data_IF_442096967844
#
_entry.id   IF_442096967844
#
_cell.length_a   1.000
_cell.length_b   1.000
_cell.length_c   1.000
_cell.angle_alpha   90.00
_cell.angle_beta   90.00
_cell.angle_gamma   90.00
#
_symmetry.space_group_name_H-M   'P 1'
#
loop_
_entity.id
_entity.type
_entity.pdbx_description
1 polymer ?
#
# COMPACT_ATOMS: atom_id res chain seq x y z
N UNK A 1 0.41 19.16 2.73
CA UNK A 1 1.66 18.57 2.44
C UNK A 1 1.23 17.36 0.85
N UNK A 2 2.56 17.58 0.26
CA UNK A 2 2.23 16.60 -1.26
C UNK A 2 3.32 15.91 -0.97
N UNK A 3 3.03 14.37 -1.21
CA UNK A 3 4.28 13.55 -1.23
C UNK A 3 4.20 12.88 -2.77
N UNK A 4 5.24 12.44 -3.30
CA UNK A 4 5.37 11.89 -4.65
C UNK A 4 6.38 10.88 -4.27
N UNK A 5 5.84 9.63 -4.36
CA UNK A 5 6.47 8.31 -4.91
C UNK A 5 6.47 7.57 -6.14
N UNK A 6 8.03 7.85 -6.75
CA UNK A 6 7.67 7.05 -8.00
C UNK A 6 9.01 5.77 -7.68
N UNK A 7 8.53 4.59 -8.14
CA UNK A 7 9.24 3.65 -8.75
C UNK A 7 9.07 2.39 -9.72
N UNK A 8 10.22 2.19 -10.17
CA UNK A 8 10.54 1.38 -11.66
C UNK A 8 11.14 0.25 -11.10
N UNK A 9 10.05 -0.84 -11.19
CA UNK A 9 11.15 -2.29 -11.31
C UNK A 9 10.96 -2.61 -12.43
N UNK A 10 12.54 -3.35 -12.76
CA UNK A 10 12.80 -3.84 -14.02
C UNK A 10 12.99 -5.25 -13.90
N UNK A 11 12.23 -5.96 -14.41
CA UNK A 11 12.47 -7.70 -15.17
C UNK A 11 13.23 -8.05 -16.14
N UNK A 12 14.98 -8.22 -16.01
CA UNK A 12 15.40 -8.54 -16.87
C UNK A 12 16.19 -10.14 -17.20
N UNK A 13 15.39 -11.06 -16.41
CA UNK A 13 15.93 -12.25 -16.12
C UNK A 13 14.68 -13.27 -16.15
N UNK A 14 14.63 -14.49 -16.30
CA UNK A 14 13.68 -15.36 -16.71
C UNK A 14 13.30 -15.79 -15.36
N UNK A 15 11.89 -16.42 -15.05
CA UNK A 15 11.35 -16.31 -14.00
C UNK A 15 11.43 -15.85 -12.12
N UNK A 16 11.68 -14.26 -12.80
CA UNK A 16 11.64 -13.70 -11.44
C UNK A 16 10.14 -13.30 -10.74
N UNK A 17 10.42 -13.41 -9.32
CA UNK A 17 9.30 -12.75 -8.72
C UNK A 17 9.35 -11.02 -8.23
N UNK A 18 8.02 -10.80 -8.47
CA UNK A 18 8.09 -9.13 -7.42
C UNK A 18 6.38 -8.52 -7.27
N UNK A 19 7.03 -8.36 -6.02
CA UNK A 19 5.25 -7.87 -5.26
C UNK A 19 5.56 -6.47 -4.81
N UNK A 20 5.31 -5.37 -5.11
CA UNK A 20 4.79 -4.19 -4.43
C UNK A 20 3.59 -3.89 -3.61
N UNK A 21 3.59 -3.22 -2.69
CA UNK A 21 2.53 -3.25 -1.80
C UNK A 21 2.70 -1.47 -1.12
N UNK A 22 1.99 -0.80 -1.75
CA UNK A 22 1.92 0.83 -0.71
C UNK A 22 0.72 0.65 -0.10
N UNK A 23 0.92 1.18 1.02
CA UNK A 23 -0.50 1.80 1.86
C UNK A 23 -0.25 3.42 2.12
N UNK A 24 -0.75 3.94 1.64
CA UNK A 24 -1.10 5.69 2.23
C UNK A 24 -2.41 5.34 3.17
N UNK A 25 -1.73 6.60 4.64
CA UNK A 25 -3.16 7.49 5.21
C UNK A 25 -3.07 8.82 5.27
N UNK A 26 -4.18 9.64 4.40
CA UNK A 26 -4.44 10.82 4.73
C UNK A 26 -5.11 11.72 5.03
N UNK A 27 -4.80 12.95 5.75
CA UNK A 27 -5.56 12.97 6.86
C UNK A 27 -5.73 14.95 6.23
N UNK A 28 -5.95 15.85 6.85
CA UNK A 28 -6.48 17.20 6.55
C UNK A 28 -6.80 17.60 4.63
N UNK A 29 -5.88 18.26 4.17
CA UNK A 29 -5.90 18.71 2.99
C UNK A 29 -4.43 18.20 2.25
N UNK A 30 -4.08 16.64 2.59
CA UNK A 30 -2.76 16.17 2.12
C UNK A 30 -3.38 15.44 1.31
N UNK A 31 -2.55 15.28 -0.02
CA UNK A 31 -2.21 15.12 -1.24
C UNK A 31 -1.00 13.73 -1.57
N UNK A 32 -1.42 12.30 -2.34
CA UNK A 32 -0.22 11.42 -2.33
C UNK A 32 -0.58 10.92 -3.53
N UNK A 33 0.12 11.21 -4.76
CA UNK A 33 0.92 10.27 -5.90
C UNK A 33 1.64 9.49 -5.35
N UNK A 34 1.09 8.40 -6.14
CA UNK A 34 2.10 7.16 -6.48
C UNK A 34 2.13 6.87 -7.49
N UNK A 35 3.27 6.73 -8.33
CA UNK A 35 3.65 6.50 -9.22
C UNK A 35 4.46 5.17 -9.32
N UNK A 36 4.11 4.39 -10.46
CA UNK A 36 4.76 2.58 -10.30
C UNK A 36 5.07 1.85 -11.89
N UNK A 37 5.82 1.83 -12.03
CA UNK A 37 5.92 1.08 -13.39
C UNK A 37 6.81 -0.67 -13.52
N UNK A 38 6.43 -1.27 -13.92
CA UNK A 38 6.69 -2.80 -13.91
C UNK A 38 6.94 -2.80 -15.30
N UNK A 39 8.63 -2.99 -15.61
CA UNK A 39 9.36 -3.20 -16.75
C UNK A 39 9.35 -4.96 -17.17
N UNK A 40 9.05 -5.44 -18.09
CA UNK A 40 9.49 -6.67 -18.43
C UNK A 40 10.34 -6.83 -19.75
N UNK A 41 11.44 -7.31 -19.76
CA UNK A 41 12.09 -7.37 -21.09
C UNK A 41 11.89 -8.46 -21.78
N UNK A 42 12.02 -8.51 -22.90
CA UNK A 42 11.27 -9.62 -23.90
C UNK A 42 11.92 -10.98 -23.07
N UNK A 43 13.19 -11.36 -23.00
CA UNK A 43 13.73 -12.25 -22.26
C UNK A 43 13.47 -12.96 -20.87
N UNK A 44 12.89 -12.34 -20.31
CA UNK A 44 12.29 -12.20 -18.74
C UNK A 44 11.12 -13.11 -18.85
N UNK A 45 10.88 -14.36 -19.44
CA UNK A 45 9.93 -14.69 -19.73
C UNK A 45 9.61 -15.74 -18.20
N UNK A 46 8.03 -16.15 -17.87
CA UNK A 46 7.37 -16.66 -16.60
C UNK A 46 7.80 -15.71 -15.36
N UNK A 47 8.37 -14.10 -15.75
CA UNK A 47 7.95 -12.96 -14.49
C UNK A 47 6.67 -12.74 -14.00
N UNK A 48 6.48 -13.17 -12.66
CA UNK A 48 5.29 -12.90 -11.44
C UNK A 48 5.49 -11.34 -10.83
N UNK A 49 4.87 -10.73 -11.31
CA UNK A 49 4.67 -8.84 -10.69
C UNK A 49 3.61 -8.85 -10.74
N UNK A 50 3.32 -8.21 -9.15
CA UNK A 50 2.30 -7.20 -8.91
C UNK A 50 2.72 -6.36 -8.09
N UNK A 51 1.42 -5.20 -8.34
CA UNK A 51 1.75 -3.66 -8.21
C UNK A 51 0.46 -3.55 -6.72
N UNK A 52 0.20 -3.61 -5.90
CA UNK A 52 -0.76 -3.06 -5.02
C UNK A 52 -0.59 -2.02 -4.51
N UNK A 53 -1.89 -0.93 -4.85
CA UNK A 53 -1.64 0.74 -3.90
C UNK A 53 -2.91 0.72 -3.33
N UNK A 54 -2.84 1.30 -1.82
CA UNK A 54 -3.89 1.43 -1.42
C UNK A 54 -3.90 2.51 -0.13
N UNK A 55 -5.11 3.07 -0.41
CA UNK A 55 -5.07 4.71 0.62
C UNK A 55 -6.83 4.20 1.75
N UNK A 56 -6.11 5.24 2.65
CA UNK A 56 -7.56 6.04 3.81
C UNK A 56 -6.84 7.09 3.07
N UNK A 57 -8.28 6.99 3.31
CA UNK A 57 -8.52 8.83 3.30
C UNK A 57 -9.75 8.98 4.63
N UNK A 58 -8.89 9.97 5.27
CA UNK A 58 -9.32 10.25 6.89
C UNK A 58 -10.17 11.95 6.27
N UNK A 59 -9.94 12.69 5.74
CA UNK A 59 -10.76 13.97 5.45
C UNK A 59 -11.48 13.93 3.60
N UNK A 60 -12.00 14.25 4.08
CA UNK A 60 -12.91 14.82 2.28
C UNK A 60 -12.02 15.43 1.67
N UNK A 61 -11.15 16.74 2.68
CA UNK A 61 -10.09 17.32 1.74
C UNK A 61 -8.81 16.80 1.16
N UNK A 62 -8.99 15.21 1.51
CA UNK A 62 -7.53 14.34 1.34
C UNK A 62 -7.43 13.67 0.04
N UNK A 63 -6.34 13.28 -0.86
CA UNK A 63 -6.01 13.35 -2.29
C UNK A 63 -5.20 12.15 -2.22
N UNK A 64 -6.18 10.95 -2.98
CA UNK A 64 -5.08 10.07 -3.70
C UNK A 64 -4.80 9.73 -5.16
N UNK A 65 -3.55 9.75 -5.61
CA UNK A 65 -3.57 9.67 -7.16
C UNK A 65 -2.78 8.30 -7.27
N UNK A 66 -3.46 7.11 -7.75
CA UNK A 66 -2.39 6.23 -8.44
C UNK A 66 -1.97 6.11 -9.85
N UNK A 67 -0.52 6.07 -10.07
CA UNK A 67 -0.63 5.91 -11.63
C UNK A 67 0.15 4.35 -11.89
N UNK A 68 -0.68 3.29 -11.92
CA UNK A 68 0.59 1.85 -12.02
C UNK A 68 0.74 1.90 -13.56
N UNK A 69 2.05 1.79 -14.04
CA UNK A 69 2.02 1.41 -15.84
C UNK A 69 2.95 -0.02 -15.98
N UNK A 70 2.62 -0.49 -16.83
CA UNK A 70 2.93 -1.76 -17.09
C UNK A 70 3.60 -1.78 -18.78
N UNK A 71 4.79 -2.30 -18.45
CA UNK A 71 5.57 -2.31 -19.97
C UNK A 71 6.18 -4.10 -20.10
N UNK A 72 5.62 -4.16 -20.90
CA UNK A 72 5.65 -5.82 -21.02
C UNK A 72 6.11 -6.05 -22.37
N UNK A 73 6.90 -6.37 -22.80
CA UNK A 73 7.80 -7.30 -23.90
C UNK A 73 7.88 -8.67 -23.80
N UNK A 74 7.79 -9.27 -22.53
CA UNK A 74 7.58 -10.85 -22.63
C UNK A 74 6.14 -11.59 -22.47
N UNK A 75 6.01 -12.65 -23.55
CA UNK A 75 4.72 -13.00 -23.77
C UNK A 75 4.39 -14.06 -22.69
N UNK A 76 5.13 -14.81 -21.98
CA UNK A 76 4.68 -16.13 -21.16
C UNK A 76 4.88 -15.08 -19.36
N UNK A 77 4.22 -14.56 -18.93
CA UNK A 77 4.10 -13.09 -17.68
C UNK A 77 2.65 -13.34 -16.70
N UNK A 78 2.76 -13.33 -15.86
CA UNK A 78 1.63 -13.09 -14.31
C UNK A 78 2.06 -11.76 -14.48
N UNK A 79 1.49 -10.43 -15.08
CA UNK A 79 1.81 -9.20 -14.43
C UNK A 79 0.36 -8.49 -14.19
N UNK A 80 0.20 -7.88 -13.11
CA UNK A 80 -1.12 -7.14 -12.90
C UNK A 80 -0.98 -5.95 -11.79
N UNK A 81 -1.81 -5.15 -11.79
CA UNK A 81 -1.41 -3.95 -10.88
C UNK A 81 -3.15 -3.88 -9.97
N UNK A 82 -3.17 -3.34 -8.75
CA UNK A 82 -4.52 -3.10 -8.49
C UNK A 82 -3.78 -1.38 -8.10
N UNK A 83 -5.21 -0.81 -7.35
CA UNK A 83 -4.97 0.19 -6.65
C UNK A 83 -6.62 0.42 -6.33
N UNK A 84 -6.78 0.96 -4.86
CA UNK A 84 -8.01 1.36 -4.59
C UNK A 84 -7.99 2.52 -3.52
N UNK A 85 -8.79 3.75 -2.84
CA UNK A 85 -8.64 4.64 -1.95
C UNK A 85 -10.16 4.57 -1.25
N UNK A 86 -10.16 4.83 -0.09
CA UNK A 86 -11.25 5.16 0.72
C UNK A 86 -11.47 5.35 1.85
N UNK A 87 -12.68 6.02 2.85
CA UNK A 87 -12.58 6.10 3.60
C UNK A 87 -12.61 5.28 4.31
N UNK A 88 -12.56 5.35 6.04
CA UNK A 88 -12.50 3.84 7.20
C UNK A 88 -14.18 3.78 7.08
N UNK A 89 -14.27 2.54 7.19
CA UNK A 89 -15.88 1.69 7.08
C UNK A 89 -16.43 2.09 8.44
N UNK A 90 -17.44 3.02 8.20
CA UNK A 90 -18.39 3.29 9.02
C UNK A 90 -19.07 2.10 9.95
N UNK A 91 -19.42 0.93 9.13
CA UNK A 91 -19.72 -0.36 10.12
C UNK A 91 -18.67 -0.95 11.31
N UNK A 92 -17.37 -0.68 10.31
CA UNK A 92 -16.73 -1.29 10.79
C UNK A 92 -16.11 -0.46 12.33
N UNK A 93 -16.06 0.70 12.49
CA UNK A 93 -15.98 1.64 13.56
C UNK A 93 -17.55 1.44 14.26
N UNK A 94 -18.58 1.46 13.71
CA UNK A 94 -19.66 1.31 14.91
C UNK A 94 -19.76 -0.30 15.26
N UNK A 95 -19.24 -1.33 14.35
CA UNK A 95 -18.92 -2.95 15.48
C UNK A 95 -17.71 -2.47 16.74
N UNK A 96 -16.67 -1.96 16.53
CA UNK A 96 -15.74 -2.08 17.62
C UNK A 96 -16.49 -1.03 18.28
N UNK A 97 -17.29 0.21 18.16
CA UNK A 97 -17.63 0.86 19.22
C UNK A 97 -18.68 -0.30 20.04
N UNK A 98 -19.60 -0.70 19.32
CA UNK A 98 -20.34 -2.17 20.05
C UNK A 98 -19.70 -2.86 21.13
N UNK A 99 -18.44 -2.82 20.89
CA UNK A 99 -17.57 -4.05 21.44
C UNK A 99 -16.47 -2.94 22.89
N UNK A 100 -17.39 -1.58 23.10
CA UNK A 100 -16.57 -1.04 24.13
C UNK A 100 -15.74 0.29 23.91
N UNK A 101 -14.81 0.51 22.63
CA UNK A 101 -14.13 1.28 22.56
C UNK A 101 -14.50 2.72 21.94
N UNK A 102 -14.25 3.62 21.98
CA UNK A 102 -15.00 5.18 21.73
C UNK A 102 -14.62 4.74 19.96
N UNK A 103 -15.37 6.02 19.68
CA UNK A 103 -15.14 6.69 18.54
C UNK A 103 -13.54 6.77 17.86
N UNK A 104 -12.69 7.22 18.88
CA UNK A 104 -10.69 7.71 18.16
C UNK A 104 -10.44 6.33 18.43
N UNK A 105 -10.56 5.29 19.47
CA UNK A 105 -9.75 3.75 19.43
C UNK A 105 -10.15 2.74 18.21
N UNK A 106 -11.69 3.33 18.01
CA UNK A 106 -11.81 2.62 17.10
C UNK A 106 -11.36 2.94 15.27
N UNK A 107 -11.46 4.37 15.39
CA UNK A 107 -10.51 4.70 14.29
C UNK A 107 -8.81 4.44 14.21
N UNK A 108 -8.33 4.68 15.26
CA UNK A 108 -6.53 4.43 15.37
C UNK A 108 -6.55 2.90 15.24
N UNK A 109 -7.69 1.98 15.97
CA UNK A 109 -7.12 0.42 15.77
C UNK A 109 -7.28 0.03 14.67
N UNK A 110 -8.32 0.40 13.03
CA UNK A 110 -8.44 0.37 11.90
C UNK A 110 -7.41 0.95 11.16
N UNK A 111 -6.48 1.76 11.45
CA UNK A 111 -5.43 2.38 10.76
C UNK A 111 -4.26 1.96 10.71
N UNK A 112 -4.29 1.12 12.72
CA UNK A 112 -2.81 0.80 12.73
C UNK A 112 -3.02 -0.79 11.92
N UNK A 113 -4.02 -1.46 12.15
CA UNK A 113 -4.14 -2.65 11.47
C UNK A 113 -4.14 -2.78 9.97
N UNK A 114 -4.02 -1.66 9.37
CA UNK A 114 -4.11 -1.70 7.78
C UNK A 114 -3.09 -1.03 7.20
N UNK A 115 -2.12 -0.29 8.57
CA UNK A 115 -0.59 -0.03 8.90
C UNK A 115 0.32 -1.38 8.56
N UNK A 116 -0.28 -2.02 9.59
CA UNK A 116 0.83 -3.85 10.25
C UNK A 116 0.55 -4.37 9.02
N UNK A 117 -0.16 -4.55 8.38
CA UNK A 117 -0.36 -5.50 6.90
C UNK A 117 1.00 -5.15 6.02
N UNK A 118 1.77 -4.16 5.83
CA UNK A 118 2.78 -3.77 5.05
C UNK A 118 4.14 -4.20 6.06
N UNK A 119 3.79 -3.95 7.33
CA UNK A 119 5.07 -3.92 8.53
C UNK A 119 5.18 -5.60 8.64
N UNK A 120 4.17 -6.21 9.10
CA UNK A 120 4.33 -7.42 9.10
C UNK A 120 5.18 -8.53 7.94
N UNK A 121 4.99 -8.10 6.71
CA UNK A 121 5.88 -8.08 5.70
C UNK A 121 7.08 -8.23 5.78
N UNK A 122 8.11 -7.38 6.79
CA UNK A 122 9.34 -7.42 6.50
C UNK A 122 9.48 -8.23 7.75
N UNK A 123 10.43 -9.01 7.37
CA UNK A 123 11.26 -10.25 8.60
C UNK A 123 12.19 -10.07 9.22
N UNK A 124 12.91 -8.91 9.17
CA UNK A 124 13.81 -8.31 10.56
C UNK A 124 12.82 -8.20 11.44
N UNK A 125 13.18 -8.12 12.28
CA UNK A 125 12.68 -7.82 13.71
C UNK A 125 12.93 -6.53 14.00
N UNK A 126 14.24 -5.84 14.15
CA UNK A 126 14.82 -4.97 14.30
C UNK A 126 14.47 -3.78 13.71
N UNK A 127 14.29 -3.78 12.25
CA UNK A 127 13.66 -2.71 11.38
C UNK A 127 12.47 -2.58 11.59
N UNK A 128 11.30 -3.97 11.39
CA UNK A 128 10.18 -4.29 12.31
C UNK A 128 10.04 -3.00 13.15
N UNK A 129 9.86 -3.53 14.24
CA UNK A 129 9.81 -2.51 15.76
C UNK A 129 10.47 -1.06 15.20
N UNK A 130 11.53 -0.93 14.41
CA UNK A 130 11.76 0.83 14.02
C UNK A 130 11.09 1.31 13.83
N UNK A 131 9.88 0.88 12.41
CA UNK A 131 9.16 1.37 11.75
C UNK A 131 7.90 1.63 12.38
N UNK A 132 7.79 0.55 13.22
CA UNK A 132 6.20 0.49 14.16
C UNK A 132 6.28 1.79 15.30
N UNK A 133 7.77 2.08 15.49
CA UNK A 133 8.03 3.28 16.44
C UNK A 133 7.77 4.72 15.71
N UNK A 134 8.43 4.39 14.52
CA UNK A 134 8.47 5.74 14.06
C UNK A 134 7.08 6.39 13.41
N UNK A 135 6.37 5.64 13.11
CA UNK A 135 4.68 5.66 12.45
C UNK A 135 3.57 5.84 14.10
N UNK A 136 3.71 5.25 14.63
CA UNK A 136 3.38 5.49 16.30
C UNK A 136 2.02 4.08 16.37
N UNK A 137 2.46 3.27 15.24
CA UNK A 137 1.69 1.95 15.57
C UNK A 137 1.63 1.52 16.59
N UNK A 138 0.57 1.16 17.58
CA UNK A 138 1.08 0.22 18.99
C UNK A 138 0.33 -0.65 18.72
N UNK A 139 0.77 -2.37 19.01
CA UNK A 139 0.40 -3.43 18.97
C UNK A 139 -1.12 -3.50 19.94
#
# INVERSE_FOLDING_TARGET
HSIRRRQRQMCIRDSTKSYQLVKSVLDDSSKAVYQGKIFVNSEAQKTDGYQLSKAILLNEASEFNAKPELEIYADDVKCSHGSSSGSLNEDSIFYLMSRGLNYQQSRELLINGFLLDVIEKITDSEIKNLIKNMIGVKE
#
